data_IF_120678752232
#
_entry.id   IF_120678752232
#
_cell.length_a   1.000
_cell.length_b   1.000
_cell.length_c   1.000
_cell.angle_alpha   90.00
_cell.angle_beta   90.00
_cell.angle_gamma   90.00
#
_symmetry.space_group_name_H-M   'P 1'
#
loop_
_entity.id
_entity.type
_entity.pdbx_description
1 polymer ?
#
# COMPACT_ATOMS: atom_id res chain seq x y z
N UNK A 1 13.65 25.91 13.23
CA UNK A 1 14.19 26.41 12.47
C UNK A 1 13.22 25.92 11.49
N UNK A 2 12.35 26.90 10.99
CA UNK A 2 11.20 26.42 10.00
C UNK A 2 11.97 27.28 8.11
N UNK A 3 11.73 25.98 7.78
CA UNK A 3 11.67 26.73 6.46
C UNK A 3 11.31 26.36 5.26
N UNK A 4 10.01 27.93 5.38
CA UNK A 4 8.87 28.05 4.46
C UNK A 4 9.50 27.99 2.92
N UNK A 5 9.50 27.61 1.91
CA UNK A 5 9.87 27.76 0.18
C UNK A 5 8.50 28.26 0.21
N UNK A 6 8.09 29.32 -0.54
CA UNK A 6 7.39 30.32 -1.01
C UNK A 6 7.71 30.74 -2.40
N UNK A 7 7.50 29.83 -3.57
CA UNK A 7 8.02 30.28 -4.46
C UNK A 7 7.39 31.13 -5.53
N UNK A 8 8.00 32.24 -5.37
CA UNK A 8 7.66 34.03 -6.21
C UNK A 8 7.40 33.41 -7.50
N UNK A 9 5.84 33.87 -8.00
CA UNK A 9 6.33 34.57 -9.61
C UNK A 9 6.14 35.78 -10.04
N UNK A 10 7.30 36.09 -10.46
CA UNK A 10 7.76 37.31 -11.41
C UNK A 10 6.49 37.58 -12.23
N UNK A 11 5.70 38.28 -12.51
CA UNK A 11 5.20 38.68 -13.85
C UNK A 11 5.79 39.88 -14.00
N UNK A 12 6.68 40.18 -15.19
CA UNK A 12 7.03 41.55 -16.10
C UNK A 12 5.95 42.16 -16.32
N UNK A 13 6.26 43.30 -15.85
CA UNK A 13 5.40 44.35 -16.51
C UNK A 13 6.48 45.07 -17.45
N UNK A 14 5.70 44.80 -19.00
CA UNK A 14 6.52 45.48 -19.99
C UNK A 14 5.72 46.73 -20.02
N UNK A 15 6.56 47.95 -20.14
CA UNK A 15 5.73 49.37 -19.59
C UNK A 15 5.40 49.87 -21.86
N UNK A 16 4.53 50.02 -21.71
CA UNK A 16 4.10 50.90 -23.22
C UNK A 16 4.33 52.00 -23.64
N UNK A 17 5.27 52.28 -24.63
CA UNK A 17 5.39 53.00 -25.42
C UNK A 17 5.51 53.46 -26.75
N UNK A 18 4.73 54.07 -27.13
CA UNK A 18 4.14 54.82 -28.76
C UNK A 18 4.80 56.10 -28.78
N UNK A 19 5.17 56.76 -29.79
CA UNK A 19 4.48 56.70 -30.71
C UNK A 19 4.76 56.48 -32.43
N UNK A 20 4.08 57.23 -33.11
CA UNK A 20 4.37 57.66 -34.57
C UNK A 20 4.37 56.43 -35.59
N UNK A 21 3.53 56.43 -36.56
CA UNK A 21 3.09 56.45 -37.96
C UNK A 21 1.64 56.08 -38.41
N UNK A 22 1.29 57.49 -38.67
CA UNK A 22 0.12 56.70 -40.34
C UNK A 22 0.41 55.84 -41.09
N UNK A 23 -0.62 55.33 -41.39
CA UNK A 23 -1.00 54.45 -42.71
C UNK A 23 -2.25 53.79 -42.66
N UNK A 24 -3.29 54.17 -43.15
CA UNK A 24 -4.20 53.90 -43.54
C UNK A 24 -4.33 52.09 -44.00
N UNK A 25 -5.45 51.12 -43.94
CA UNK A 25 -5.98 50.44 -44.33
C UNK A 25 -6.63 49.47 -43.53
N UNK A 26 -8.25 49.02 -44.20
CA UNK A 26 -8.53 48.05 -43.60
C UNK A 26 -8.28 47.07 -43.31
N UNK A 27 -8.04 45.74 -42.00
CA UNK A 27 -8.27 44.53 -42.62
C UNK A 27 -8.17 44.26 -41.24
N UNK A 28 -9.64 43.56 -40.37
CA UNK A 28 -9.34 42.71 -39.08
C UNK A 28 -9.65 43.38 -38.11
N UNK A 29 -10.66 43.92 -36.83
CA UNK A 29 -10.66 43.42 -35.76
C UNK A 29 -10.83 41.94 -35.50
N UNK A 30 -9.51 41.43 -35.60
CA UNK A 30 -9.28 40.14 -34.40
C UNK A 30 -9.11 40.61 -33.20
N UNK A 31 -10.07 40.90 -32.38
CA UNK A 31 -9.78 41.08 -30.92
C UNK A 31 -9.18 39.76 -30.29
N UNK A 32 -8.09 40.31 -29.75
CA UNK A 32 -7.17 39.34 -28.52
C UNK A 32 -8.36 39.30 -27.38
N UNK A 33 -9.07 38.24 -27.65
CA UNK A 33 -9.32 37.52 -26.50
C UNK A 33 -8.37 36.97 -25.95
N UNK A 34 -8.16 37.41 -24.83
CA UNK A 34 -7.29 36.75 -23.53
C UNK A 34 -7.91 35.44 -22.95
N UNK A 35 -7.68 34.85 -24.10
CA UNK A 35 -8.66 33.05 -23.68
C UNK A 35 -7.76 33.08 -21.98
N UNK A 36 -8.49 33.70 -20.74
CA UNK A 36 -8.41 33.60 -19.33
C UNK A 36 -8.49 31.87 -19.31
N UNK A 37 -7.92 30.81 -19.69
CA UNK A 37 -8.45 29.39 -19.49
C UNK A 37 -8.42 29.48 -18.07
N UNK A 38 -8.76 30.25 -17.47
CA UNK A 38 -9.42 29.43 -15.67
C UNK A 38 -10.14 28.09 -16.29
N UNK A 39 -9.34 27.30 -16.14
CA UNK A 39 -9.68 25.64 -15.79
C UNK A 39 -10.52 26.17 -14.23
N UNK A 40 -11.33 26.75 -14.40
CA UNK A 40 -12.28 26.53 -13.02
C UNK A 40 -12.43 25.15 -12.33
N UNK A 41 -11.56 25.18 -11.58
CA UNK A 41 -11.42 23.93 -10.78
C UNK A 41 -12.95 23.86 -10.25
N UNK A 42 -13.55 23.34 -10.97
CA UNK A 42 -15.00 22.98 -10.71
C UNK A 42 -15.08 22.68 -9.28
N UNK A 43 -15.52 23.25 -8.06
CA UNK A 43 -15.98 22.98 -6.76
C UNK A 43 -16.12 21.44 -6.91
N UNK A 44 -15.20 20.61 -5.89
CA UNK A 44 -15.16 19.22 -5.90
C UNK A 44 -16.32 18.97 -4.98
N UNK A 45 -16.97 18.66 -5.71
CA UNK A 45 -18.41 17.50 -5.34
C UNK A 45 -18.19 17.41 -3.95
N UNK A 46 -18.84 17.41 -3.38
CA UNK A 46 -18.56 17.29 -1.57
C UNK A 46 -18.52 15.93 -1.30
N UNK A 47 -17.80 15.30 -0.98
CA UNK A 47 -17.65 13.79 -0.66
C UNK A 47 -18.11 13.06 0.78
N UNK A 48 -18.93 11.78 0.15
CA UNK A 48 -20.23 11.57 1.08
C UNK A 48 -19.55 10.41 1.80
N UNK A 49 -19.38 10.10 3.20
CA UNK A 49 -18.55 8.96 3.73
C UNK A 49 -19.31 8.11 3.52
N UNK A 50 -20.83 8.24 3.85
CA UNK A 50 -21.88 7.23 4.24
C UNK A 50 -21.94 6.69 2.18
N UNK A 51 -21.98 6.99 1.11
CA UNK A 51 -21.79 6.67 0.19
C UNK A 51 -20.45 6.17 -0.53
N UNK A 52 -19.21 6.30 0.64
CA UNK A 52 -17.83 5.96 0.03
C UNK A 52 -17.70 4.57 0.70
N UNK A 53 -16.57 3.80 0.05
CA UNK A 53 -15.99 2.36 0.66
C UNK A 53 -14.88 2.13 0.25
N UNK A 54 -14.69 0.92 1.22
CA UNK A 54 -13.07 0.69 0.54
C UNK A 54 -13.85 -0.75 1.13
N UNK A 55 -12.98 -1.76 0.05
CA UNK A 55 -12.44 -3.67 -0.20
C UNK A 55 -11.36 -3.11 -0.32
N UNK A 56 -10.78 -4.69 0.10
CA UNK A 56 -9.64 -5.09 -0.27
C UNK A 56 -9.66 -6.66 -0.39
N UNK A 57 -8.22 -6.77 -1.54
CA UNK A 57 -8.19 -8.25 -2.01
C UNK A 57 -7.87 -9.42 -0.84
N UNK A 58 -8.96 -10.59 -1.07
CA UNK A 58 -8.15 -11.52 -0.05
C UNK A 58 -8.40 -11.24 1.42
N UNK A 59 -9.19 -9.92 1.55
CA UNK A 59 -9.08 -9.70 3.19
C UNK A 59 -9.13 -10.15 4.09
N UNK A 60 -9.45 -11.43 4.24
CA UNK A 60 -9.73 -12.58 5.15
C UNK A 60 -8.37 -13.55 5.34
N UNK A 61 -7.42 -13.35 4.42
CA UNK A 61 -6.53 -14.52 4.53
C UNK A 61 -5.04 -14.18 3.91
N UNK A 62 -4.71 -12.57 3.99
CA UNK A 62 -4.21 -11.68 3.38
C UNK A 62 -2.45 -12.02 4.30
N UNK A 63 -1.65 -12.70 3.16
CA UNK A 63 -0.27 -12.68 3.43
C UNK A 63 0.65 -11.92 4.23
N UNK A 64 1.34 -12.16 4.98
CA UNK A 64 2.18 -11.03 5.85
C UNK A 64 3.34 -11.13 4.64
N UNK A 65 3.84 -9.87 4.31
CA UNK A 65 4.69 -9.21 3.55
C UNK A 65 4.47 -9.26 1.63
N UNK A 66 3.25 -9.78 2.00
CA UNK A 66 2.66 -9.75 0.43
C UNK A 66 1.80 -8.32 0.57
N UNK A 67 1.77 -7.47 -0.75
CA UNK A 67 1.07 -6.54 -0.94
C UNK A 67 -0.72 -6.68 -1.27
N UNK A 68 -1.28 -6.20 -0.42
CA UNK A 68 -2.90 -6.41 -0.72
C UNK A 68 -3.47 -5.58 -2.01
N UNK A 69 -3.85 -5.44 -3.05
CA UNK A 69 -4.74 -4.17 -3.31
C UNK A 69 -5.94 -3.90 -2.56
N UNK A 70 -5.83 -2.69 -2.22
CA UNK A 70 -7.29 -1.62 -1.25
C UNK A 70 -7.65 -0.73 -2.99
N UNK A 71 -8.96 -1.33 -2.83
CA UNK A 71 -9.76 -0.68 -3.82
C UNK A 71 -10.48 0.51 -3.08
N UNK A 72 -10.61 2.05 -3.30
CA UNK A 72 -11.18 2.98 -2.24
C UNK A 72 -12.26 3.47 -3.26
N UNK A 73 -13.66 3.68 -3.19
CA UNK A 73 -14.43 4.34 -3.93
C UNK A 73 -14.66 5.49 -2.98
N UNK A 74 -14.76 7.10 -4.02
CA UNK A 74 -15.07 8.19 -3.72
C UNK A 74 -16.29 8.69 -4.02
N UNK A 75 -17.38 9.15 -3.51
CA UNK A 75 -18.51 8.88 -3.71
C UNK A 75 -19.34 10.43 -3.26
N UNK A 76 -20.27 10.96 -4.27
CA UNK A 76 -20.56 11.88 -3.11
C UNK A 76 -22.47 11.56 -3.20
N UNK A 77 -23.24 12.90 -2.38
CA UNK A 77 -24.17 12.72 -1.89
C UNK A 77 -25.52 11.55 -2.67
N UNK A 78 -25.01 12.10 -3.76
CA UNK A 78 -26.70 10.76 -5.06
C UNK A 78 -25.50 9.65 -4.92
N UNK A 79 -24.22 9.38 -4.64
CA UNK A 79 -23.60 8.15 -5.02
C UNK A 79 -22.82 7.91 -6.30
N UNK A 80 -22.80 8.98 -6.93
CA UNK A 80 -22.32 9.28 -8.07
C UNK A 80 -20.68 9.55 -7.66
N UNK A 81 -19.85 8.43 -8.69
CA UNK A 81 -18.21 8.55 -8.30
C UNK A 81 -17.63 10.42 -8.40
N UNK A 82 -16.88 10.09 -7.90
CA UNK A 82 -15.60 11.27 -7.60
C UNK A 82 -14.54 11.45 -8.61
N UNK A 83 -14.84 12.14 -9.82
CA UNK A 83 -12.97 11.61 -10.55
C UNK A 83 -12.01 12.58 -10.43
N UNK A 84 -10.45 12.39 -10.27
CA UNK A 84 -9.40 13.47 -10.09
C UNK A 84 -9.43 13.61 -8.53
N UNK A 85 -9.73 12.31 -7.89
CA UNK A 85 -9.53 12.58 -6.12
C UNK A 85 -7.80 11.39 -5.75
N UNK A 86 -6.98 11.50 -5.53
CA UNK A 86 -6.40 10.97 -4.62
C UNK A 86 -6.49 10.66 -3.34
N UNK A 87 -6.71 9.50 -2.88
CA UNK A 87 -6.97 9.29 -1.29
C UNK A 87 -5.38 8.98 -0.65
N UNK A 88 -5.47 9.19 0.22
CA UNK A 88 -4.58 8.41 1.34
C UNK A 88 -4.90 7.98 2.16
N UNK A 89 -4.45 6.67 2.34
CA UNK A 89 -4.81 5.29 3.27
C UNK A 89 -3.77 5.34 4.56
N UNK A 90 -4.21 4.48 5.59
CA UNK A 90 -3.80 3.95 6.57
C UNK A 90 -4.03 2.92 7.22
N UNK A 91 -3.49 1.55 7.99
CA UNK A 91 -4.22 0.81 8.58
C UNK A 91 -3.56 1.12 9.84
N UNK A 92 -5.32 1.00 10.46
CA UNK A 92 -5.51 0.94 11.71
C UNK A 92 -5.78 -0.83 12.39
N UNK A 93 -5.59 -0.45 13.88
CA UNK A 93 -6.23 -1.68 14.51
C UNK A 93 -7.50 -1.57 15.26
N UNK A 94 -8.45 -2.51 15.68
CA UNK A 94 -9.49 -2.05 16.72
C UNK A 94 -9.98 -1.38 17.43
N UNK A 95 -8.74 -0.13 17.42
CA UNK A 95 -8.55 1.12 18.77
C UNK A 95 -8.77 2.07 17.86
N UNK A 96 -8.06 1.49 16.58
CA UNK A 96 -8.00 2.96 15.69
C UNK A 96 -6.11 3.76 16.01
N UNK A 97 -5.22 2.65 16.75
CA UNK A 97 -4.04 3.14 16.59
C UNK A 97 -3.63 2.17 15.05
N UNK A 98 -2.33 3.69 14.72
CA UNK A 98 -1.61 3.11 13.12
C UNK A 98 -1.18 2.16 13.57
N UNK A 99 -1.09 0.78 13.09
CA UNK A 99 -0.01 -0.54 12.65
C UNK A 99 1.73 -0.14 12.75
N UNK A 100 2.17 -0.69 13.77
CA UNK A 100 4.13 -0.67 13.91
C UNK A 100 4.27 -1.08 12.27
N UNK A 101 4.23 -2.16 11.75
CA UNK A 101 4.72 -2.61 10.59
C UNK A 101 4.00 -2.51 8.96
N UNK A 102 3.09 -1.35 9.42
CA UNK A 102 2.54 -1.33 7.87
C UNK A 102 3.32 -0.41 7.09
N UNK A 103 3.20 -0.48 5.69
CA UNK A 103 3.65 0.11 4.73
C UNK A 103 2.27 0.13 3.69
N UNK A 104 2.29 1.31 3.14
CA UNK A 104 1.19 1.86 2.11
C UNK A 104 1.49 2.81 1.49
N UNK A 105 1.13 2.20 -0.17
CA UNK A 105 2.10 3.15 -1.16
C UNK A 105 0.65 3.77 -2.28
N UNK A 106 1.59 4.89 -3.03
CA UNK A 106 0.43 5.82 -3.05
C UNK A 106 -0.56 5.32 -3.64
N UNK A 107 -2.05 5.66 -3.64
CA UNK A 107 -3.14 5.63 -4.20
C UNK A 107 -3.36 6.04 -5.49
N UNK A 108 -3.92 5.50 -6.78
CA UNK A 108 -3.73 6.05 -7.31
C UNK A 108 -5.07 7.40 -7.94
N UNK A 109 -5.11 7.91 -8.55
CA UNK A 109 -6.34 9.38 -8.63
C UNK A 109 -6.97 8.29 -9.16
N UNK A 110 -8.70 8.72 -8.86
CA UNK A 110 -10.09 8.24 -9.08
C UNK A 110 -9.85 8.02 -10.29
N UNK A 111 -11.12 6.94 -10.89
CA UNK A 111 -11.62 7.21 -12.43
C UNK A 111 -13.45 7.94 -12.55
N UNK A 112 -13.94 8.17 -13.44
CA UNK A 112 -15.03 8.98 -13.46
C UNK A 112 -16.13 7.78 -12.59
N UNK A 113 -15.78 6.70 -12.36
CA UNK A 113 -16.72 5.19 -11.17
C UNK A 113 -16.54 6.19 -9.65
N UNK A 114 -15.57 6.74 -9.47
CA UNK A 114 -14.90 7.37 -8.28
C UNK A 114 -13.64 6.06 -7.64
N UNK A 115 -13.08 5.05 -8.57
CA UNK A 115 -12.40 4.55 -8.07
C UNK A 115 -11.11 4.71 -7.99
N UNK A 116 -10.62 4.27 -6.63
CA UNK A 116 -9.27 4.44 -6.61
C UNK A 116 -8.41 2.89 -6.03
N UNK A 117 -6.81 3.02 -6.67
CA UNK A 117 -6.33 1.79 -5.80
C UNK A 117 -5.28 2.09 -5.16
N UNK A 118 -4.90 1.57 -4.11
CA UNK A 118 -3.75 1.27 -3.22
C UNK A 118 -2.82 0.52 -3.16
N UNK A 119 -1.88 0.32 -2.51
CA UNK A 119 -1.48 -1.12 -1.86
C UNK A 119 -1.66 -1.09 -1.05
N UNK A 120 -1.32 -2.55 -0.10
CA UNK A 120 -1.28 -2.16 1.56
C UNK A 120 -0.60 -3.51 1.97
N UNK A 121 0.62 -3.11 2.88
CA UNK A 121 1.58 -4.42 3.05
C UNK A 121 1.60 -4.33 4.61
N UNK A 122 1.77 -5.38 4.95
CA UNK A 122 2.14 -5.60 6.88
C UNK A 122 2.83 -6.90 7.23
N UNK A 123 4.04 -6.32 7.81
CA UNK A 123 5.17 -7.02 8.35
C UNK A 123 4.56 -8.61 9.33
N UNK A 124 3.34 -7.82 9.91
CA UNK A 124 2.92 -8.58 10.95
C UNK A 124 1.57 -9.41 11.17
N UNK A 125 1.32 -10.35 11.87
CA UNK A 125 0.16 -10.65 11.24
C UNK A 125 -0.64 -10.19 12.22
N UNK A 126 -2.03 -9.96 12.01
CA UNK A 126 -3.14 -9.09 12.96
C UNK A 126 -4.34 -8.81 11.80
N UNK A 127 -5.18 -8.03 12.96
CA UNK A 127 -6.53 -7.52 12.42
C UNK A 127 -6.59 -6.20 12.23
N UNK A 128 -6.64 -5.44 11.13
CA UNK A 128 -6.67 -4.21 10.64
C UNK A 128 -7.88 -3.37 9.94
N UNK A 129 -8.33 -2.17 9.73
CA UNK A 129 -9.22 -1.74 9.37
C UNK A 129 -8.55 -0.56 8.36
N UNK A 130 -8.94 -0.81 6.89
CA UNK A 130 -8.20 0.51 6.13
C UNK A 130 -8.96 1.98 6.57
N UNK A 131 -8.04 3.21 6.94
CA UNK A 131 -8.74 4.47 7.48
C UNK A 131 -8.17 5.01 6.27
N UNK A 132 -9.34 5.49 5.61
CA UNK A 132 -8.72 6.92 4.60
C UNK A 132 -8.45 8.73 5.21
N UNK A 133 -7.58 9.06 5.52
CA UNK A 133 -6.82 9.95 6.06
C UNK A 133 -7.09 11.33 5.10
N UNK A 134 -7.13 11.23 3.86
CA UNK A 134 -7.29 12.55 3.10
C UNK A 134 -7.99 11.87 1.58
N UNK A 135 -8.86 12.44 0.62
CA UNK A 135 -9.12 14.00 1.16
C UNK A 135 -10.42 14.06 2.33
N UNK A 136 -11.52 13.45 2.86
CA UNK A 136 -12.10 13.05 3.91
C UNK A 136 -12.09 11.92 4.72
N UNK A 137 -11.44 11.75 5.75
CA UNK A 137 -11.52 10.64 7.23
C UNK A 137 -12.78 10.10 7.07
N UNK A 138 -12.59 8.55 6.92
CA UNK A 138 -13.53 7.52 7.17
C UNK A 138 -12.61 6.36 7.04
N UNK A 139 -13.59 5.13 7.83
CA UNK A 139 -12.75 3.80 8.06
C UNK A 139 -13.86 2.93 7.67
N UNK A 140 -12.95 2.07 7.21
CA UNK A 140 -13.59 0.79 6.50
C UNK A 140 -14.53 -0.03 8.01
N UNK A 141 -15.68 -0.68 7.18
CA UNK A 141 -16.21 -1.39 8.33
C UNK A 141 -15.56 -2.80 8.32
N UNK A 142 -15.20 -3.10 6.85
CA UNK A 142 -14.76 -4.80 7.00
C UNK A 142 -13.27 -4.25 7.47
N UNK A 143 -12.47 -5.41 8.26
CA UNK A 143 -11.59 -6.04 8.24
C UNK A 143 -10.38 -6.65 7.32
N UNK A 144 -9.38 -6.12 7.62
CA UNK A 144 -8.28 -7.12 6.27
C UNK A 144 -7.35 -7.86 7.92
N UNK A 145 -7.17 -9.44 7.68
CA UNK A 145 -6.60 -9.97 8.20
C UNK A 145 -5.31 -10.54 7.29
N UNK A 146 -4.54 -10.13 8.55
CA UNK A 146 -3.01 -10.46 7.54
C UNK A 146 -2.52 -11.82 8.69
N UNK A 147 -1.97 -12.79 7.89
CA UNK A 147 -1.83 -14.23 8.50
C UNK A 147 -0.58 -14.29 8.47
N UNK A 148 0.24 -15.21 9.02
CA UNK A 148 1.88 -15.91 8.71
C UNK A 148 1.26 -17.02 7.71
N UNK A 149 1.92 -17.31 6.69
CA UNK A 149 2.44 -18.58 5.68
C UNK A 149 3.40 -19.10 6.16
N UNK A 150 3.68 -20.40 6.01
CA UNK A 150 5.28 -20.59 6.01
C UNK A 150 5.63 -20.58 4.58
N UNK A 151 6.77 -19.69 4.61
CA UNK A 151 7.06 -19.70 3.38
C UNK A 151 9.02 -20.88 3.34
N UNK A 152 9.18 -20.81 4.17
CA UNK A 152 10.78 -21.55 3.77
C UNK A 152 11.35 -22.25 5.38
N UNK A 153 11.86 -23.19 4.97
CA UNK A 153 12.58 -23.95 5.91
C UNK A 153 14.08 -23.38 6.38
N UNK A 154 14.80 -23.28 7.32
CA UNK A 154 16.21 -23.16 7.53
C UNK A 154 16.67 -23.89 8.38
N UNK A 155 17.48 -24.41 8.19
CA UNK A 155 18.59 -25.63 8.88
C UNK A 155 19.54 -25.16 9.67
N UNK A 156 19.73 -25.15 10.79
CA UNK A 156 21.08 -24.87 11.65
C UNK A 156 22.54 -25.61 11.23
N UNK A 157 22.14 -26.35 10.98
CA UNK A 157 23.25 -27.67 9.99
C UNK A 157 22.74 -27.98 9.26
N UNK A 158 23.50 -28.21 8.06
CA UNK A 158 23.31 -28.82 6.96
C UNK A 158 24.15 -30.39 6.83
N UNK A 159 23.75 -31.54 6.64
CA UNK A 159 25.37 -32.92 7.01
C UNK A 159 25.84 -32.80 5.87
N UNK A 160 27.01 -32.05 6.33
CA UNK A 160 28.07 -32.53 5.34
C UNK A 160 29.02 -33.66 5.69
N UNK A 161 28.99 -34.55 4.60
CA UNK A 161 29.26 -36.17 4.67
C UNK A 161 30.06 -36.01 3.27
N UNK A 162 31.78 -36.13 3.42
CA UNK A 162 32.61 -35.91 2.74
C UNK A 162 32.93 -37.89 2.45
N UNK A 163 32.71 -38.71 3.47
CA UNK A 163 32.96 -40.10 3.45
C UNK A 163 31.86 -40.89 4.12
N UNK A 164 30.78 -40.86 3.56
CA UNK A 164 29.72 -41.28 4.22
C UNK A 164 29.56 -42.87 4.04
N UNK A 165 30.01 -43.92 4.90
CA UNK A 165 30.18 -44.96 4.96
C UNK A 165 29.62 -46.04 6.08
N UNK A 166 29.08 -44.94 6.83
CA UNK A 166 27.93 -45.13 8.15
C UNK A 166 27.13 -44.05 8.46
N UNK A 167 25.98 -43.88 8.73
CA UNK A 167 25.30 -42.41 8.78
C UNK A 167 25.27 -42.40 10.11
N UNK A 168 26.23 -41.53 10.52
CA UNK A 168 25.85 -40.66 12.18
C UNK A 168 24.90 -39.96 12.27
N UNK A 169 24.01 -40.15 13.74
CA UNK A 169 22.66 -39.75 13.80
C UNK A 169 22.72 -38.18 14.09
N UNK A 170 22.45 -37.06 13.34
CA UNK A 170 23.24 -35.85 13.70
C UNK A 170 21.41 -34.91 14.35
N UNK A 171 21.54 -34.57 15.19
CA UNK A 171 20.16 -33.46 15.38
C UNK A 171 20.69 -32.12 14.70
N UNK A 172 19.26 -31.52 13.81
CA UNK A 172 19.47 -30.27 13.82
C UNK A 172 18.29 -29.64 13.66
N UNK A 173 18.12 -28.33 14.22
CA UNK A 173 17.13 -27.27 14.87
C UNK A 173 16.64 -27.20 13.39
N UNK A 174 15.65 -27.16 12.96
CA UNK A 174 14.44 -26.65 11.93
C UNK A 174 14.11 -25.00 11.92
N UNK A 175 14.01 -24.08 11.90
CA UNK A 175 13.05 -23.05 11.87
C UNK A 175 12.22 -23.27 10.70
N UNK A 176 11.10 -22.75 11.05
CA UNK A 176 9.95 -22.60 10.35
C UNK A 176 10.01 -20.87 9.84
N UNK A 177 9.92 -20.38 9.08
CA UNK A 177 9.77 -18.98 8.61
C UNK A 177 8.79 -18.73 7.42
N UNK A 178 8.86 -17.00 7.61
CA UNK A 178 7.42 -16.72 6.79
C UNK A 178 8.20 -15.64 6.13
N UNK A 179 6.99 -15.35 5.07
CA UNK A 179 7.63 -14.20 3.80
C UNK A 179 8.40 -12.95 4.89
N UNK A 180 7.55 -12.70 5.93
CA UNK A 180 8.28 -11.60 6.13
C UNK A 180 9.25 -11.54 7.82
N UNK A 181 10.20 -13.15 7.06
CA UNK A 181 11.72 -13.79 7.87
C UNK A 181 10.97 -13.80 9.61
N UNK A 182 9.58 -13.70 10.01
CA UNK A 182 9.32 -13.99 11.34
C UNK A 182 8.87 -15.45 11.51
N UNK A 183 9.21 -15.89 12.16
CA UNK A 183 9.37 -17.07 12.90
C UNK A 183 7.63 -17.67 13.09
N UNK A 184 7.36 -18.93 12.29
CA UNK A 184 5.66 -19.13 12.36
C UNK A 184 5.32 -19.84 13.35
N UNK A 185 4.61 -18.90 14.49
CA UNK A 185 3.74 -19.32 15.26
C UNK A 185 2.50 -20.22 15.47
N UNK A 186 2.23 -21.77 16.16
CA UNK A 186 1.03 -22.25 15.78
C UNK A 186 0.84 -22.37 17.30
N UNK A 187 -0.19 -21.93 17.83
CA UNK A 187 -0.40 -22.10 19.27
C UNK A 187 -0.98 -21.35 20.23
N UNK A 188 -1.47 -20.72 20.95
CA UNK A 188 -2.06 -19.70 22.31
C UNK A 188 -1.24 -21.13 23.50
N UNK A 189 -0.17 -20.72 24.04
CA UNK A 189 0.52 -21.58 25.08
C UNK A 189 2.53 -21.12 24.82
N UNK A 190 2.74 -19.87 24.91
CA UNK A 190 4.03 -19.97 25.59
C UNK A 190 4.91 -20.52 25.75
N UNK A 191 5.58 -21.40 24.56
CA UNK A 191 6.47 -21.80 24.72
C UNK A 191 6.85 -22.11 23.14
N UNK A 192 8.60 -21.84 22.80
CA UNK A 192 9.20 -21.29 21.53
C UNK A 192 8.94 -23.24 20.98
N UNK A 193 8.09 -23.53 20.07
CA UNK A 193 8.31 -24.87 19.67
C UNK A 193 9.20 -24.93 18.68
N UNK A 194 10.33 -25.56 19.01
CA UNK A 194 11.28 -25.85 17.93
C UNK A 194 10.41 -27.33 18.12
N UNK A 195 10.60 -27.98 16.64
CA UNK A 195 10.38 -29.52 16.45
C UNK A 195 11.41 -29.71 16.00
N UNK A 196 11.94 -30.30 16.88
CA UNK A 196 13.46 -31.08 16.88
C UNK A 196 12.63 -32.34 15.71
N UNK A 197 13.10 -31.85 14.51
CA UNK A 197 12.70 -33.23 13.54
C UNK A 197 14.06 -33.76 13.49
N UNK A 198 14.11 -35.11 14.06
CA UNK A 198 14.94 -36.18 13.87
C UNK A 198 14.96 -36.45 12.02
N UNK A 199 16.65 -36.10 11.33
CA UNK A 199 16.52 -35.93 10.49
C UNK A 199 16.98 -37.70 10.08
N UNK A 200 16.84 -38.68 9.53
CA UNK A 200 17.50 -39.78 9.49
C UNK A 200 18.23 -39.64 7.28
N UNK A 201 19.53 -39.93 7.59
CA UNK A 201 20.14 -39.14 6.08
C UNK A 201 20.09 -41.31 5.90
N UNK A 202 19.11 -41.50 4.78
CA UNK A 202 19.20 -42.53 4.07
C UNK A 202 19.62 -42.37 2.53
N UNK A 203 20.60 -42.95 2.41
CA UNK A 203 21.97 -42.45 1.09
C UNK A 203 21.77 -40.98 0.79
N UNK A 204 21.39 -40.66 -0.64
CA UNK A 204 20.77 -39.55 -1.38
C UNK A 204 19.72 -38.66 -0.66
N UNK A 205 19.06 -38.90 -0.01
CA UNK A 205 17.94 -38.06 0.73
C UNK A 205 17.49 -38.18 2.38
N UNK A 206 16.91 -37.04 2.55
CA UNK A 206 16.55 -36.56 3.33
C UNK A 206 15.27 -36.99 3.66
N UNK A 207 14.67 -37.75 4.56
CA UNK A 207 13.25 -37.78 4.90
C UNK A 207 12.89 -37.43 6.29
N UNK A 208 11.70 -36.39 6.37
CA UNK A 208 11.45 -35.64 7.33
C UNK A 208 10.21 -36.17 7.81
N UNK A 209 10.96 -37.25 9.14
CA UNK A 209 9.51 -37.91 9.96
C UNK A 209 9.22 -36.83 11.17
N UNK A 210 7.73 -37.10 11.59
CA UNK A 210 7.17 -36.50 12.61
C UNK A 210 6.43 -34.83 12.15
N UNK A 211 6.38 -34.53 10.66
CA UNK A 211 5.81 -32.99 9.91
C UNK A 211 4.00 -33.47 10.27
N UNK A 212 3.43 -33.49 11.18
CA UNK A 212 1.83 -33.47 11.28
C UNK A 212 1.24 -31.77 10.86
#
# INVERSE_FOLDING_TARGET
MTNLWMSSLKTKILACRSPLWLLCGLLALAGCEEIKSETGIAPLRPIDVTRSSVSVTNASDAEVAVAQTVTVRIADKRGAGINGVQPTITLVDGAGTVGANISVGSCSVSDYSGLSTCAALSNLPGVYFVKVTAPKVFTSTSSVTFVQKLHALQFSAQPSCADCTVATPFTASVQLIDRASLWHWRGAGWSCQYRIITVVAAGNSVQLTGVD
#
